data_IF_383651221636
#
_entry.id   IF_383651221636
#
_cell.length_a   1.000
_cell.length_b   1.000
_cell.length_c   1.000
_cell.angle_alpha   90.00
_cell.angle_beta   90.00
_cell.angle_gamma   90.00
#
_symmetry.space_group_name_H-M   'P 1'
#
loop_
_entity.id
_entity.type
_entity.pdbx_description
1 polymer ?
#
# COMPACT_ATOMS: atom_id res chain seq x y z
N UNK A 1 21.20 -23.03 -5.00
CA UNK A 1 20.94 -21.57 -5.61
C UNK A 1 21.27 -20.28 -5.15
N UNK A 2 22.10 -19.27 -5.53
CA UNK A 2 21.90 -18.13 -5.25
C UNK A 2 20.58 -17.46 -5.74
N UNK A 3 19.40 -17.02 -4.76
CA UNK A 3 18.21 -15.96 -5.39
C UNK A 3 19.19 -15.05 -5.83
N UNK A 4 18.81 -14.37 -7.11
CA UNK A 4 19.06 -13.20 -8.06
C UNK A 4 18.46 -11.75 -7.15
N UNK A 5 19.28 -10.78 -6.89
CA UNK A 5 18.40 -9.65 -6.39
C UNK A 5 17.52 -9.61 -6.47
N UNK A 6 17.09 -9.46 -7.60
CA UNK A 6 15.23 -9.33 -7.45
C UNK A 6 14.33 -10.29 -7.57
N UNK A 7 14.71 -11.53 -7.49
CA UNK A 7 13.84 -12.37 -6.46
C UNK A 7 13.85 -12.09 -5.09
N UNK A 8 14.83 -11.87 -4.39
CA UNK A 8 15.11 -11.50 -2.77
C UNK A 8 14.32 -10.05 -2.78
N UNK A 9 14.18 -9.07 -3.88
CA UNK A 9 13.36 -8.15 -3.92
C UNK A 9 11.71 -8.46 -4.06
N UNK A 10 11.47 -9.08 -5.04
CA UNK A 10 10.29 -9.85 -4.98
C UNK A 10 9.32 -10.54 -3.88
N UNK A 11 10.40 -11.42 -3.37
CA UNK A 11 10.04 -12.17 -2.04
C UNK A 11 10.10 -11.09 -0.97
N UNK A 12 10.92 -10.39 -0.76
CA UNK A 12 10.74 -9.28 0.67
C UNK A 12 8.99 -8.55 0.43
N UNK A 13 8.72 -8.33 -0.57
CA UNK A 13 7.40 -7.65 -1.02
C UNK A 13 6.16 -8.23 -0.84
N UNK A 14 6.63 -9.81 -0.99
CA UNK A 14 5.63 -10.47 -0.66
C UNK A 14 5.71 -10.87 0.55
N UNK A 15 6.36 -10.95 1.43
CA UNK A 15 6.51 -11.31 2.70
C UNK A 15 5.71 -9.91 3.29
N UNK A 16 5.89 -8.70 3.45
CA UNK A 16 5.50 -7.96 3.89
C UNK A 16 3.93 -7.26 3.71
N UNK A 17 3.46 -8.00 2.63
CA UNK A 17 2.02 -7.87 2.11
C UNK A 17 1.25 -9.40 2.66
N UNK A 18 1.98 -10.72 2.86
CA UNK A 18 1.60 -11.70 4.07
C UNK A 18 1.47 -11.23 5.27
N UNK A 19 2.59 -10.36 5.45
CA UNK A 19 2.12 -9.50 6.87
C UNK A 19 0.90 -8.87 7.71
N UNK A 20 0.50 -8.06 6.34
CA UNK A 20 -0.50 -7.15 6.21
C UNK A 20 -1.29 -7.63 6.68
N UNK A 21 -1.79 -8.98 5.32
CA UNK A 21 -2.81 -9.91 5.11
C UNK A 21 -3.43 -10.57 6.43
N UNK A 22 -2.51 -10.94 7.91
CA UNK A 22 -1.98 -11.24 8.83
C UNK A 22 -2.45 -10.12 10.50
N UNK A 23 -2.95 -9.33 9.73
CA UNK A 23 -3.05 -8.38 10.94
C UNK A 23 -1.99 -7.40 11.32
N UNK A 24 -0.77 -7.68 11.10
CA UNK A 24 1.00 -7.46 11.27
C UNK A 24 1.15 -6.07 10.71
N UNK A 25 0.08 -5.39 11.23
CA UNK A 25 0.43 -3.74 10.02
C UNK A 25 1.79 -2.85 10.92
N UNK A 26 2.16 -2.94 11.74
CA UNK A 26 3.49 -2.07 11.91
C UNK A 26 4.69 -3.42 11.17
N UNK A 27 4.18 -4.38 11.42
CA UNK A 27 5.58 -5.50 10.59
C UNK A 27 5.57 -5.15 9.10
N UNK A 28 4.15 -4.97 9.05
CA UNK A 28 3.92 -5.57 7.38
C UNK A 28 4.12 -3.58 6.81
N UNK A 29 3.98 -3.01 7.37
CA UNK A 29 4.28 -1.25 7.37
C UNK A 29 5.60 -1.15 7.01
N UNK A 30 6.36 -1.52 7.94
CA UNK A 30 8.22 -1.15 8.29
C UNK A 30 8.89 -2.20 6.90
N UNK A 31 8.05 -3.36 6.80
CA UNK A 31 8.79 -4.63 5.50
C UNK A 31 8.76 -3.57 4.39
N UNK A 32 7.01 -3.37 4.37
CA UNK A 32 7.00 -2.56 2.76
C UNK A 32 7.63 -1.01 2.17
N UNK A 33 8.09 -0.29 3.31
CA UNK A 33 8.27 0.91 3.15
C UNK A 33 9.41 1.31 2.56
N UNK A 34 10.32 0.24 2.44
CA UNK A 34 11.80 0.83 1.56
C UNK A 34 11.33 0.85 0.05
N UNK A 35 10.36 -0.06 0.22
CA UNK A 35 10.21 -0.78 -1.46
C UNK A 35 9.12 0.52 -1.91
N UNK A 36 8.33 0.90 -0.90
CA UNK A 36 7.51 2.07 -1.46
C UNK A 36 8.33 3.40 -2.14
N UNK A 37 8.98 3.57 -1.27
CA UNK A 37 10.13 4.90 -1.41
C UNK A 37 10.83 4.48 -2.72
N UNK A 38 11.40 3.34 -3.34
CA UNK A 38 12.12 3.31 -4.18
C UNK A 38 11.12 3.28 -5.57
N UNK A 39 9.97 2.59 -5.27
CA UNK A 39 8.43 2.68 -6.43
C UNK A 39 8.35 4.10 -6.79
N UNK A 40 8.37 5.01 -5.69
CA UNK A 40 7.77 6.73 -5.45
C UNK A 40 8.73 7.10 -6.48
N UNK A 41 10.41 7.24 -6.42
CA UNK A 41 11.22 7.36 -6.99
C UNK A 41 11.30 7.07 -8.65
N UNK A 42 10.63 5.90 -8.58
CA UNK A 42 11.13 5.06 -10.37
C UNK A 42 10.43 5.48 -11.19
N UNK A 43 9.11 6.11 -11.02
CA UNK A 43 7.87 6.92 -10.88
C UNK A 43 7.26 5.36 -11.79
N UNK A 44 7.12 4.03 -11.36
CA UNK A 44 6.41 2.93 -11.70
C UNK A 44 5.53 2.59 -10.55
N UNK A 45 4.30 2.33 -11.41
CA UNK A 45 3.19 1.67 -10.52
C UNK A 45 3.19 0.70 -10.18
N UNK A 46 2.61 0.34 -8.82
CA UNK A 46 2.42 -0.75 -8.08
C UNK A 46 1.57 -1.06 -7.35
N UNK A 47 0.28 -0.78 -7.67
CA UNK A 47 -0.70 -0.83 -6.98
C UNK A 47 -0.88 -1.41 -5.74
N UNK A 48 -0.71 -2.88 -6.23
CA UNK A 48 -1.12 -3.92 -4.86
C UNK A 48 0.31 -3.86 -3.95
N UNK A 49 1.10 -2.92 -4.25
CA UNK A 49 2.03 -2.57 -2.82
C UNK A 49 2.20 -1.20 -2.13
N UNK A 50 1.42 -0.62 -2.42
CA UNK A 50 0.61 0.96 -2.50
C UNK A 50 -0.38 0.68 -1.50
N UNK A 51 -1.33 -0.21 -2.28
CA UNK A 51 -2.88 -0.62 -1.52
C UNK A 51 -2.27 -1.18 0.17
N UNK A 52 -1.50 -2.38 0.20
CA UNK A 52 -1.15 -2.94 1.23
C UNK A 52 -0.49 -2.17 2.25
N UNK A 53 0.25 -1.01 1.69
CA UNK A 53 0.90 -0.21 2.96
C UNK A 53 0.13 1.04 3.69
N UNK A 54 -0.96 1.21 2.43
CA UNK A 54 -2.07 1.84 2.93
C UNK A 54 -3.09 1.73 3.67
N UNK A 55 -3.37 0.45 3.73
CA UNK A 55 -4.22 -0.16 4.62
C UNK A 55 -3.22 -0.31 5.98
N UNK A 56 -1.82 -0.70 6.24
CA UNK A 56 -1.15 -0.44 7.27
C UNK A 56 -1.36 1.06 8.29
N UNK A 57 -0.77 1.65 6.89
CA UNK A 57 -1.11 3.57 7.74
C UNK A 57 -2.33 3.77 8.05
N UNK A 58 -3.55 3.20 7.37
CA UNK A 58 -5.04 3.61 8.32
C UNK A 58 -4.74 2.51 9.39
N UNK A 59 -4.81 1.21 9.41
CA UNK A 59 -5.00 0.78 10.74
C UNK A 59 -3.80 1.02 12.02
N UNK A 60 -3.04 1.87 11.50
CA UNK A 60 -1.81 2.66 12.84
C UNK A 60 -2.31 3.89 12.95
N UNK A 61 -3.22 4.52 12.31
CA UNK A 61 -3.65 5.57 12.61
C UNK A 61 -2.94 6.96 11.80
N UNK A 62 -1.92 6.60 11.11
CA UNK A 62 -0.99 6.97 9.94
C UNK A 62 -1.48 7.82 9.16
N UNK A 63 -3.10 8.75 9.33
CA UNK A 63 -3.44 9.50 8.57
C UNK A 63 -3.04 10.02 7.16
N UNK A 64 -2.06 10.94 7.88
CA UNK A 64 -1.52 12.07 6.26
C UNK A 64 -0.79 10.96 5.41
N UNK A 65 0.09 9.82 5.98
CA UNK A 65 0.29 8.60 4.98
C UNK A 65 -0.43 8.16 4.51
N UNK A 66 -1.67 7.76 4.87
CA UNK A 66 -2.85 6.85 4.66
C UNK A 66 -3.49 7.38 3.72
N UNK A 67 -3.46 9.44 3.17
CA UNK A 67 -3.92 10.29 2.60
C UNK A 67 -3.42 10.24 1.43
N UNK A 68 -1.63 10.13 1.41
CA UNK A 68 -0.82 10.38 0.52
C UNK A 68 -0.89 9.31 -0.47
N UNK A 69 -0.94 7.96 0.52
CA UNK A 69 -0.76 6.46 -0.53
C UNK A 69 -2.22 6.51 -1.54
N UNK A 70 -3.58 6.71 -0.90
CA UNK A 70 -4.45 7.20 -1.29
C UNK A 70 -4.29 8.00 -2.98
N UNK A 71 -4.13 8.74 -2.67
CA UNK A 71 -3.75 9.85 -3.55
C UNK A 71 -2.86 9.58 -5.13
N UNK A 72 -1.93 8.97 -4.65
CA UNK A 72 -0.82 8.07 -5.27
C UNK A 72 -1.38 6.88 -6.38
N UNK A 73 -2.03 5.84 -5.52
CA UNK A 73 -2.71 4.95 -6.04
C UNK A 73 -3.82 5.26 -7.06
N UNK A 74 -4.86 6.20 -6.44
CA UNK A 74 -5.95 6.79 -7.59
C UNK A 74 -5.13 7.34 -8.86
N UNK A 75 -3.97 7.98 -8.77
CA UNK A 75 -3.74 8.36 -9.98
C UNK A 75 -2.53 7.60 -11.07
N UNK A 76 -2.60 6.07 -10.48
CA UNK A 76 -2.06 5.50 -11.20
C UNK A 76 -2.71 4.59 -12.07
N UNK A 77 -2.16 4.23 -13.53
CA UNK A 77 -2.96 3.30 -14.60
C UNK A 77 -2.93 1.73 -13.95
N UNK A 78 -4.53 1.51 -13.75
CA UNK A 78 -4.67 -0.35 -13.59
C UNK A 78 -4.16 -0.95 -14.62
N UNK A 79 -3.79 -1.87 -14.57
CA UNK A 79 -3.42 -2.93 -15.84
C UNK A 79 -4.30 -4.07 -15.89
N UNK A 80 -4.89 -4.16 -14.88
CA UNK A 80 -5.83 -5.76 -14.33
C UNK A 80 -7.02 -5.22 -13.37
N UNK A 81 -7.75 -6.01 -13.35
CA UNK A 81 -9.41 -5.87 -12.82
C UNK A 81 -8.81 -6.13 -11.75
N UNK A 82 -8.03 -6.66 -11.02
CA UNK A 82 -7.62 -6.94 -9.79
C UNK A 82 -7.04 -5.51 -9.41
N UNK A 83 -6.56 -4.80 -9.59
CA UNK A 83 -5.44 -3.48 -9.64
C UNK A 83 -6.86 -2.33 -9.82
N UNK A 84 -7.84 -2.43 -10.66
CA UNK A 84 -8.85 -1.75 -10.65
C UNK A 84 -9.69 -1.89 -9.45
N UNK A 85 -10.15 -3.56 -8.73
CA UNK A 85 -10.75 -3.36 -7.60
C UNK A 85 -9.96 -2.64 -5.80
N UNK A 86 -8.63 -3.02 -6.03
CA UNK A 86 -7.65 -2.75 -4.98
C UNK A 86 -7.85 -1.13 -4.98
N UNK A 87 -8.11 -0.43 -6.07
CA UNK A 87 -8.59 1.30 -5.71
C UNK A 87 -9.82 1.76 -5.56
N UNK A 88 -10.59 0.96 -6.19
CA UNK A 88 -12.13 0.89 -5.98
C UNK A 88 -12.18 0.47 -3.91
N UNK A 89 -11.65 -0.76 -3.45
CA UNK A 89 -11.88 -1.17 -1.91
C UNK A 89 -10.99 0.34 -0.80
N UNK A 90 -10.38 1.24 -1.77
CA UNK A 90 -9.65 2.53 -0.85
C UNK A 90 -10.64 3.52 -0.81
N UNK A 91 -12.03 3.68 -1.92
CA UNK A 91 -12.58 5.08 -1.69
C UNK A 91 -13.48 4.80 -0.60
N UNK A 92 -14.32 3.70 -0.30
CA UNK A 92 -15.01 3.67 0.86
C UNK A 92 -14.43 4.07 2.66
N UNK A 93 -13.13 3.36 2.54
CA UNK A 93 -12.15 3.72 3.42
C UNK A 93 -11.54 5.57 3.53
N UNK A 94 -11.20 5.94 2.34
CA UNK A 94 -10.96 7.27 2.53
C UNK A 94 -12.19 8.09 2.60
N UNK A 95 -13.49 7.90 1.93
CA UNK A 95 -14.70 8.77 2.49
C UNK A 95 -15.23 8.30 4.10
N UNK A 96 -15.22 7.31 4.35
CA UNK A 96 -15.36 6.99 6.28
C UNK A 96 -14.45 7.90 7.03
N UNK A 97 -13.23 8.14 6.32
CA UNK A 97 -11.95 8.78 7.51
C UNK A 97 -12.38 10.03 7.38
N UNK A 98 -13.17 10.53 6.25
CA UNK A 98 -12.97 11.90 6.15
C UNK A 98 -14.32 12.43 6.54
N UNK A 99 -15.75 11.33 7.12
CA UNK A 99 -16.65 12.20 8.04
C UNK A 99 -16.11 11.98 9.20
N UNK A 100 -15.28 11.18 9.46
CA UNK A 100 -14.57 10.87 11.29
C UNK A 100 -13.90 11.97 11.84
N UNK A 101 -13.14 13.11 10.51
CA UNK A 101 -12.44 13.95 10.43
C UNK A 101 -13.20 14.91 10.17
N UNK A 102 -14.33 15.11 9.79
CA UNK A 102 -15.25 16.22 9.35
C UNK A 102 -16.08 16.49 10.45
N UNK A 103 -16.80 14.93 11.11
CA UNK A 103 -17.81 15.16 12.34
C UNK A 103 -17.34 15.69 13.66
N UNK A 104 -16.39 16.99 13.68
CA UNK A 104 -16.26 18.14 14.46
C UNK A 104 -17.08 19.30 14.30
#
# INVERSE_FOLDING_TARGET
>A
MKQLPLQNFANQIKEGIVLVKSEKYEAGMQQLAPFVEIMKESNKSHIRLFFYYSISQLRLGEIDGFLESYRLIQLMEATTREEELMKQELDPLFKQLLEELGSE
#
